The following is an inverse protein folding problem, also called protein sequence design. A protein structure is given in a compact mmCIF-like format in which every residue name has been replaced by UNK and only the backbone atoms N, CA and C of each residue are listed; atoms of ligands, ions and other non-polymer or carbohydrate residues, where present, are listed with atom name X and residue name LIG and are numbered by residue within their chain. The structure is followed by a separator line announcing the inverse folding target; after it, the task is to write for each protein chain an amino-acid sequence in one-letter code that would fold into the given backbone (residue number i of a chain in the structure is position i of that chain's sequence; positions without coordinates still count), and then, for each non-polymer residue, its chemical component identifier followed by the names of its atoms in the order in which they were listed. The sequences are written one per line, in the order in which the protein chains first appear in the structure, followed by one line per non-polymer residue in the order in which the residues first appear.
data_IF_606723348366
#
_entry.id   IF_606723348366
#
_cell.length_a   1.000
_cell.length_b   1.000
_cell.length_c   1.000
_cell.angle_alpha   90.00
_cell.angle_beta   90.00
_cell.angle_gamma   90.00
#
_symmetry.space_group_name_H-M   'P 1'
#
loop_
_entity.id
_entity.type
_entity.pdbx_description
1 polymer ?
#
# COMPACT_ATOMS: atom_id res chain seq x y z
N UNK A 1 14.04 -7.43 -11.71
CA UNK A 1 13.38 -8.81 -10.40
C UNK A 1 11.68 -8.39 -10.61
N UNK A 2 10.94 -8.22 -10.99
CA UNK A 2 9.52 -7.75 -10.93
C UNK A 2 9.02 -8.43 -10.11
N UNK A 3 8.75 -7.66 -8.79
CA UNK A 3 7.89 -8.25 -7.91
C UNK A 3 6.58 -8.52 -8.61
N UNK A 4 5.78 -9.80 -8.77
CA UNK A 4 5.01 -9.75 -9.46
C UNK A 4 3.86 -9.90 -8.92
N UNK A 5 3.33 -8.34 -8.65
CA UNK A 5 2.58 -7.82 -7.84
C UNK A 5 0.95 -8.45 -7.80
N UNK A 6 0.82 -8.85 -9.40
CA UNK A 6 -0.44 -9.36 -9.95
C UNK A 6 -0.91 -10.67 -8.91
N UNK A 7 0.07 -11.30 -9.12
CA UNK A 7 0.67 -12.64 -9.23
C UNK A 7 0.10 -12.89 -7.65
N UNK A 8 0.66 -11.73 -6.68
CA UNK A 8 0.43 -11.77 -5.11
C UNK A 8 -1.31 -11.14 -4.90
N UNK A 9 -1.46 -10.10 -5.35
CA UNK A 9 -2.81 -10.07 -5.52
C UNK A 9 -4.23 -10.92 -5.68
N UNK A 10 -3.86 -11.33 -6.97
CA UNK A 10 -4.61 -12.93 -7.13
C UNK A 10 -4.48 -14.08 -5.81
N UNK A 11 -3.16 -14.19 -5.67
CA UNK A 11 -2.98 -15.42 -4.33
C UNK A 11 -3.76 -14.90 -3.44
N UNK A 12 -3.77 -13.34 -2.69
CA UNK A 12 -4.17 -12.86 -1.36
C UNK A 12 -6.08 -12.74 -2.00
N UNK A 13 -6.17 -12.69 -2.92
CA UNK A 13 -8.09 -12.64 -3.37
C UNK A 13 -8.55 -13.82 -3.25
N UNK A 14 -7.42 -15.24 -3.62
CA UNK A 14 -8.37 -16.42 -3.95
C UNK A 14 -8.30 -16.82 -2.63
N UNK A 15 -7.65 -16.52 -1.69
CA UNK A 15 -7.84 -16.38 -0.23
C UNK A 15 -8.86 -16.04 0.34
N UNK A 16 -9.91 -15.05 0.05
CA UNK A 16 -11.12 -13.94 0.59
C UNK A 16 -12.22 -14.12 -0.56
N UNK A 17 -13.41 -14.74 0.78
CA UNK A 17 -14.29 -14.94 -0.42
C UNK A 17 -15.16 -13.96 -0.85
N UNK A 18 -14.74 -12.69 -0.41
CA UNK A 18 -15.75 -11.50 -0.60
C UNK A 18 -14.52 -10.60 -1.26
N UNK A 19 -13.46 -11.44 -1.90
CA UNK A 19 -12.34 -10.00 -2.76
C UNK A 19 -12.72 -10.56 -4.35
N UNK A 20 -12.55 -9.53 -4.69
CA UNK A 20 -13.24 -9.28 -6.35
C UNK A 20 -11.63 -9.30 -6.99
N UNK A 21 -11.04 -9.32 -8.27
CA UNK A 21 -10.67 -9.17 -8.78
C UNK A 21 -10.80 -8.91 -10.70
N UNK A 22 -10.35 -7.70 -10.80
CA UNK A 22 -11.03 -7.27 -12.51
C UNK A 22 -9.58 -7.17 -12.84
N UNK A 23 -9.48 -7.48 -14.32
CA UNK A 23 -8.19 -6.87 -15.34
C UNK A 23 -8.81 -5.70 -15.91
N UNK A 24 -8.06 -4.99 -15.87
CA UNK A 24 -7.81 -3.31 -16.32
C UNK A 24 -7.36 -3.17 -17.80
N UNK A 25 -8.07 -2.21 -18.23
CA UNK A 25 -7.60 -2.13 -19.82
C UNK A 25 -5.71 -1.59 -19.87
N UNK A 26 -4.74 -2.14 -20.54
CA UNK A 26 -3.37 -1.83 -19.68
C UNK A 26 -2.55 -2.61 -19.09
N UNK A 27 -2.91 -3.85 -18.36
CA UNK A 27 -2.46 -4.99 -17.58
C UNK A 27 -2.50 -4.36 -15.84
N UNK A 28 -3.32 -3.55 -15.48
CA UNK A 28 -3.84 -3.29 -14.07
C UNK A 28 -4.73 -3.94 -13.65
N UNK A 29 -4.66 -4.18 -11.84
CA UNK A 29 -5.55 -5.30 -11.61
C UNK A 29 -6.65 -4.00 -10.56
N UNK A 30 -7.82 -3.91 -10.93
CA UNK A 30 -8.78 -3.53 -9.60
C UNK A 30 -9.08 -4.30 -9.09
N UNK A 31 -8.67 -4.21 -7.72
CA UNK A 31 -9.44 -4.99 -6.45
C UNK A 31 -10.21 -4.38 -5.67
N UNK A 32 -10.91 -5.38 -4.94
CA UNK A 32 -12.53 -4.70 -4.72
C UNK A 32 -12.79 -5.87 -3.49
N UNK A 33 -13.22 -5.53 -2.24
CA UNK A 33 -12.96 -6.59 -1.41
C UNK A 33 -13.83 -6.08 0.11
N UNK A 34 -14.78 -6.79 0.61
CA UNK A 34 -15.39 -6.73 1.74
C UNK A 34 -15.11 -6.51 3.09
N UNK A 35 -14.41 -6.11 3.65
CA UNK A 35 -13.52 -6.44 4.92
C UNK A 35 -14.35 -5.79 6.13
N UNK A 36 -14.05 -5.93 7.10
CA UNK A 36 -14.38 -6.22 8.91
C UNK A 36 -13.65 -4.77 8.97
N UNK A 37 -12.79 -4.49 8.76
CA UNK A 37 -12.27 -3.25 9.23
C UNK A 37 -10.61 -2.73 8.33
N UNK A 38 -10.42 -1.30 8.47
CA UNK A 38 -9.46 -0.78 7.49
C UNK A 38 -8.00 -1.11 7.86
N UNK A 39 -7.94 -1.72 9.13
CA UNK A 39 -7.01 -1.93 9.69
C UNK A 39 -5.99 -3.07 9.02
N UNK A 40 -6.70 -4.14 8.41
CA UNK A 40 -5.78 -4.90 7.67
C UNK A 40 -5.48 -4.94 6.18
N UNK A 41 -6.26 -4.37 5.84
CA UNK A 41 -6.52 -3.96 4.27
C UNK A 41 -5.29 -2.87 4.07
N UNK A 42 -5.27 -1.69 5.52
CA UNK A 42 -4.14 -0.82 4.65
C UNK A 42 -2.85 -1.69 5.09
N UNK A 43 -2.32 -2.52 6.06
CA UNK A 43 -1.10 -3.19 6.35
C UNK A 43 -1.06 -3.32 4.72
N UNK A 44 -1.87 -4.54 3.98
CA UNK A 44 -1.73 -4.78 3.50
C UNK A 44 -1.52 -4.46 1.83
N UNK A 45 -2.42 -3.21 1.41
CA UNK A 45 -1.56 -2.14 0.49
C UNK A 45 -0.50 -1.55 0.43
N UNK A 46 -0.01 -1.24 1.74
CA UNK A 46 1.18 -1.00 2.04
C UNK A 46 2.24 -1.75 1.84
N UNK A 47 2.20 -3.17 1.16
CA UNK A 47 3.03 -3.73 1.15
C UNK A 47 3.39 -3.76 -0.54
N UNK A 48 2.62 -3.33 -1.36
CA UNK A 48 2.90 -2.86 -2.34
C UNK A 48 3.43 -1.27 -3.00
N UNK A 49 3.55 -0.62 -1.79
CA UNK A 49 3.95 0.56 -2.07
C UNK A 49 3.45 1.56 -3.44
N UNK A 50 4.24 1.78 -4.35
CA UNK A 50 3.98 2.95 -5.35
C UNK A 50 3.34 1.98 -6.09
N UNK A 51 3.03 0.87 -6.03
CA UNK A 51 2.32 -0.17 -7.46
C UNK A 51 1.07 -0.21 -7.05
N UNK A 52 0.72 -0.06 -5.82
CA UNK A 52 -1.15 0.40 -5.44
C UNK A 52 -1.70 1.82 -5.14
N UNK A 53 -2.72 2.12 -5.51
CA UNK A 53 -3.25 3.26 -5.46
C UNK A 53 -4.74 2.73 -5.29
N UNK A 54 -5.11 3.04 -4.10
CA UNK A 54 -6.98 3.40 -3.44
C UNK A 54 -7.60 4.14 -3.95
N UNK A 55 -8.51 3.78 -4.50
CA UNK A 55 -9.42 4.54 -4.74
C UNK A 55 -10.66 4.66 -3.73
N UNK A 56 -11.37 3.99 -3.65
CA UNK A 56 -12.19 4.08 -2.55
C UNK A 56 -11.77 2.80 -1.03
N UNK A 57 -12.79 3.41 0.28
CA UNK A 57 -12.88 4.37 0.31
C UNK A 57 -12.18 5.75 0.80
N UNK A 58 -12.66 6.72 1.30
CA UNK A 58 -11.36 8.15 1.21
C UNK A 58 -10.59 8.21 2.76
N UNK A 59 -11.57 7.27 3.36
CA UNK A 59 -10.93 6.97 5.14
C UNK A 59 -9.75 6.27 4.76
N UNK A 60 -9.59 5.37 3.82
CA UNK A 60 -8.77 4.22 3.83
C UNK A 60 -7.60 5.20 3.23
N UNK A 61 -7.80 6.18 1.69
CA UNK A 61 -6.63 6.71 1.63
C UNK A 61 -5.94 7.72 2.50
N UNK A 62 -6.94 8.48 3.18
CA UNK A 62 -6.03 8.95 4.11
C UNK A 62 -5.09 8.08 5.31
N UNK A 63 -5.74 6.99 5.80
CA UNK A 63 -4.81 5.91 6.43
C UNK A 63 -3.20 6.05 6.06
N UNK A 64 -3.32 5.49 4.37
CA UNK A 64 -1.88 5.18 3.89
C UNK A 64 -1.31 6.64 3.85
N UNK A 65 -1.51 7.65 3.27
CA UNK A 65 -1.32 8.84 3.40
C UNK A 65 -0.24 9.10 5.17
N UNK A 66 -0.91 9.30 5.80
CA UNK A 66 -0.74 9.72 7.13
C UNK A 66 0.12 8.62 7.75
N UNK A 67 0.31 7.02 6.95
CA UNK A 67 1.27 6.47 7.41
C UNK A 67 2.30 6.84 6.33
N UNK A 68 2.53 7.26 5.24
CA UNK A 68 3.41 7.39 4.70
C UNK A 68 4.16 8.38 5.06
N UNK A 69 3.38 9.75 5.21
CA UNK A 69 4.09 10.71 5.91
C UNK A 69 4.91 10.84 7.55
N UNK A 70 4.28 10.02 8.26
CA UNK A 70 5.23 9.25 9.00
C UNK A 70 6.32 8.94 8.94
N UNK A 71 6.67 8.17 7.99
CA UNK A 71 7.84 7.57 7.79
C UNK A 71 8.69 8.48 7.46
N UNK A 72 7.83 9.05 6.43
CA UNK A 72 8.85 10.61 5.64
C UNK A 72 9.27 11.15 6.78
N UNK A 73 8.61 11.99 7.60
CA UNK A 73 8.96 12.88 8.35
C UNK A 73 10.26 11.79 9.22
N UNK A 74 9.96 10.92 10.14
CA UNK A 74 11.22 9.65 10.69
C UNK A 74 13.04 10.10 9.61
N UNK A 75 12.59 9.49 8.53
CA UNK A 75 13.60 10.03 7.68
C UNK A 75 13.99 11.18 7.71
N UNK A 76 13.52 12.12 7.35
CA UNK A 76 13.59 13.42 7.49
C UNK A 76 14.64 14.03 8.73
N UNK A 77 14.36 13.64 10.06
CA UNK A 77 15.01 13.94 11.09
C UNK A 77 16.33 12.76 11.42
N UNK A 78 16.26 12.19 10.94
CA UNK A 78 17.14 10.84 10.94
C UNK A 78 18.61 11.67 9.71
N UNK A 79 18.27 11.90 8.85
CA UNK A 79 19.30 12.69 7.76
C UNK A 79 20.08 13.66 8.14
N UNK A 80 18.77 14.87 9.10
CA UNK A 80 19.81 15.91 10.16
C UNK A 80 20.83 15.49 11.44
N UNK A 81 20.09 14.34 11.66
CA UNK A 81 21.41 14.13 12.93
C UNK A 81 22.81 13.50 12.13
N UNK A 82 22.60 12.61 11.14
CA UNK A 82 23.86 12.28 10.75
C UNK A 82 24.54 13.01 9.43
N UNK A 83 24.37 14.60 9.31
CA UNK A 83 25.44 15.53 8.82
C UNK A 83 26.50 16.47 9.83
N UNK A 84 25.85 16.07 11.10
CA UNK A 84 26.68 17.00 12.15
C UNK A 84 28.24 16.39 12.84
N UNK A 85 29.09 15.88 11.94
CA UNK A 85 30.36 15.08 12.76
C UNK A 85 31.11 14.63 11.65
N UNK A 86 31.91 16.12 11.39
CA UNK A 86 33.22 16.39 10.14
C UNK A 86 33.26 17.38 10.23
N UNK A 87 33.45 18.34 11.17
CA UNK A 87 34.62 19.22 11.04
C UNK A 87 35.50 19.43 11.45
#
# INVERSE_FOLDING_TARGET
NDFNVQDKVRRDAALRPTASVQEEAGGSLLYTDMVAGLGEISRWVRQFGASAKVLAPVELQEIIIAGARRKLARYKVETRRGGEGDE
#
